data_IF_738208637753
#
_entry.id   IF_738208637753
#
_cell.length_a   1.000
_cell.length_b   1.000
_cell.length_c   1.000
_cell.angle_alpha   90.00
_cell.angle_beta   90.00
_cell.angle_gamma   90.00
#
_symmetry.space_group_name_H-M   'P 1'
#
loop_
_entity.id
_entity.type
_entity.pdbx_description
1 polymer ?
#
# COMPACT_ATOMS: atom_id res chain seq x y z
N UNK A 1 -4.59 23.75 20.34
CA UNK A 1 -3.20 23.92 19.39
C UNK A 1 -4.38 22.43 18.37
N UNK A 2 -3.79 22.68 17.45
CA UNK A 2 -4.33 21.46 16.54
C UNK A 2 -3.04 20.16 16.20
N UNK A 3 -3.38 19.02 16.66
CA UNK A 3 -2.81 18.07 16.84
C UNK A 3 -2.09 18.01 15.76
N UNK A 4 -0.61 17.67 15.43
CA UNK A 4 0.16 17.68 14.35
C UNK A 4 -0.64 16.48 13.86
N UNK A 5 -0.43 16.71 11.96
CA UNK A 5 -0.71 15.64 11.37
C UNK A 5 0.38 13.97 11.31
N UNK A 6 1.12 13.78 11.70
CA UNK A 6 2.02 12.83 11.91
C UNK A 6 0.96 11.89 12.99
N UNK A 7 0.73 12.76 14.16
CA UNK A 7 -0.32 12.49 15.17
C UNK A 7 -1.54 11.91 14.78
N UNK A 8 -2.27 12.68 13.81
CA UNK A 8 -3.58 12.34 13.56
C UNK A 8 -3.24 10.84 12.84
N UNK A 9 -2.29 10.99 11.36
CA UNK A 9 -2.43 9.88 11.04
C UNK A 9 -2.12 8.62 11.86
N UNK A 10 -0.97 8.70 12.74
CA UNK A 10 -0.36 7.59 13.27
C UNK A 10 -1.71 7.04 14.16
N UNK A 11 -2.42 7.62 14.73
CA UNK A 11 -3.98 6.77 15.38
C UNK A 11 -4.94 6.68 14.85
N UNK A 12 -4.91 7.06 13.63
CA UNK A 12 -5.95 6.73 12.34
C UNK A 12 -5.39 5.45 12.04
N UNK A 13 -4.15 4.85 11.75
CA UNK A 13 -3.66 4.03 11.68
C UNK A 13 -3.65 2.47 12.33
N UNK A 14 -3.50 3.46 13.73
CA UNK A 14 -3.93 2.13 14.98
C UNK A 14 -5.48 1.54 15.01
N UNK A 15 -6.19 2.36 14.58
CA UNK A 15 -7.48 2.37 14.53
C UNK A 15 -7.87 1.45 13.80
N UNK A 16 -7.55 1.57 12.67
CA UNK A 16 -7.30 1.07 11.33
C UNK A 16 -7.24 -0.51 10.82
N UNK A 17 -6.10 -0.62 11.78
CA UNK A 17 -5.55 -1.94 12.00
C UNK A 17 -4.85 -2.07 13.11
N UNK A 18 -5.41 -2.41 14.35
CA UNK A 18 -5.33 -2.40 15.78
C UNK A 18 -4.25 -3.85 15.68
N UNK A 19 -4.19 -5.14 15.10
CA UNK A 19 -3.37 -6.22 15.35
C UNK A 19 -2.17 -5.55 15.50
N UNK A 20 -1.16 -4.50 15.08
CA UNK A 20 0.09 -4.17 14.72
C UNK A 20 0.27 -3.01 15.34
N UNK A 21 1.20 -2.43 15.99
CA UNK A 21 1.49 -1.28 16.45
C UNK A 21 1.96 -0.72 15.04
N UNK A 22 1.36 0.44 14.48
CA UNK A 22 2.17 1.61 13.61
C UNK A 22 2.47 2.46 14.02
N UNK A 23 3.45 2.87 13.29
CA UNK A 23 5.12 4.24 13.54
C UNK A 23 4.66 5.23 12.33
N UNK A 24 4.76 6.35 12.29
CA UNK A 24 5.22 7.00 11.24
C UNK A 24 6.21 8.05 11.69
N UNK A 25 7.02 8.25 11.09
CA UNK A 25 7.97 8.93 11.05
C UNK A 25 8.36 10.05 9.58
N UNK A 26 8.53 11.36 9.89
CA UNK A 26 8.51 12.18 8.46
C UNK A 26 9.77 12.44 8.33
N UNK A 27 10.02 12.20 6.80
CA UNK A 27 11.37 12.78 6.26
C UNK A 27 12.32 13.91 6.90
N UNK A 28 11.16 14.74 7.60
CA UNK A 28 11.80 16.05 8.04
C UNK A 28 12.64 15.70 9.43
N UNK A 29 12.15 14.50 10.02
CA UNK A 29 12.57 13.85 11.31
C UNK A 29 13.80 12.79 10.95
N UNK A 30 13.74 12.66 10.43
CA UNK A 30 14.76 11.09 9.89
C UNK A 30 16.18 11.62 9.21
N UNK A 31 16.90 10.91 9.56
CA UNK A 31 18.40 10.79 9.74
C UNK A 31 18.86 10.60 8.22
N UNK A 32 19.38 11.77 7.36
CA UNK A 32 19.47 12.18 5.81
C UNK A 32 19.60 10.59 5.17
N UNK A 33 20.52 9.52 5.72
CA UNK A 33 20.61 8.38 4.66
C UNK A 33 19.37 7.58 4.95
N UNK A 34 18.20 8.34 5.20
CA UNK A 34 16.71 7.46 5.18
C UNK A 34 16.06 8.06 4.53
N UNK A 35 16.26 8.93 3.59
CA UNK A 35 15.45 9.82 2.36
C UNK A 35 16.06 9.68 1.13
N UNK A 36 14.62 8.69 0.61
CA UNK A 36 14.68 8.50 -0.80
C UNK A 36 14.15 9.67 -1.22
N UNK A 37 15.03 10.57 -2.32
CA UNK A 37 14.43 11.70 -2.90
C UNK A 37 13.28 11.83 -4.09
N UNK A 38 13.29 10.57 -4.48
CA UNK A 38 12.17 10.24 -5.43
C UNK A 38 11.28 9.19 -4.83
N UNK A 39 11.07 8.94 -4.16
CA UNK A 39 9.70 7.99 -2.82
C UNK A 39 9.50 9.33 -1.87
N UNK A 40 7.36 8.95 -2.29
CA UNK A 40 7.26 9.83 -1.21
C UNK A 40 6.82 9.29 -0.03
N UNK A 41 7.00 7.81 -0.05
CA UNK A 41 6.84 7.16 1.35
C UNK A 41 7.59 6.19 0.88
N UNK A 42 7.66 5.10 2.05
CA UNK A 42 8.20 3.78 2.03
C UNK A 42 7.73 2.82 3.35
N UNK A 43 7.78 1.89 3.13
CA UNK A 43 7.70 1.02 4.58
C UNK A 43 8.32 -0.57 3.96
N UNK A 44 9.30 -0.82 4.88
CA UNK A 44 10.35 -2.02 5.78
C UNK A 44 9.88 -2.74 6.67
N UNK A 45 10.10 -4.39 6.49
CA UNK A 45 9.75 -5.23 7.46
C UNK A 45 10.52 -4.94 9.16
N UNK A 46 11.80 -4.17 8.82
CA UNK A 46 12.80 -3.87 9.82
C UNK A 46 13.01 -2.27 10.05
N UNK A 47 11.65 -1.64 9.64
CA UNK A 47 12.18 0.13 9.30
C UNK A 47 12.14 0.72 10.88
N UNK A 48 11.20 0.00 11.49
CA UNK A 48 10.65 0.05 12.79
C UNK A 48 12.29 -0.01 13.62
N UNK A 49 12.92 -1.26 13.60
CA UNK A 49 14.48 -1.09 14.41
C UNK A 49 15.31 -0.08 13.80
N UNK A 50 14.99 0.58 12.22
CA UNK A 50 16.05 0.94 11.88
C UNK A 50 15.91 2.79 12.39
N UNK A 51 14.62 2.66 12.34
CA UNK A 51 14.13 4.03 13.22
C UNK A 51 13.99 4.15 14.61
N UNK A 52 14.52 3.02 15.15
CA UNK A 52 13.85 3.47 16.70
C UNK A 52 14.93 4.25 17.24
N UNK A 53 15.53 5.41 17.09
CA UNK A 53 16.11 6.43 17.72
C UNK A 53 15.11 7.74 17.65
N UNK A 54 14.70 7.91 16.38
CA UNK A 54 14.01 8.48 15.74
C UNK A 54 12.31 8.28 16.29
N UNK A 55 12.01 7.46 16.61
CA UNK A 55 10.58 6.76 17.24
C UNK A 55 11.08 7.42 18.92
N UNK A 56 12.08 7.09 19.35
CA UNK A 56 12.52 7.98 21.06
C UNK A 56 11.29 7.17 21.69
N UNK A 57 10.68 8.20 22.75
CA UNK A 57 9.87 7.60 23.84
C UNK A 57 8.46 7.50 22.83
N UNK A 58 8.46 7.46 21.42
CA UNK A 58 7.27 6.47 21.03
C UNK A 58 7.27 5.13 20.42
N UNK A 59 8.48 4.55 20.84
CA UNK A 59 8.82 3.19 20.03
C UNK A 59 8.36 2.49 21.79
N UNK A 60 7.04 1.41 21.46
CA UNK A 60 6.72 0.74 22.35
C UNK A 60 7.01 -0.67 22.11
N UNK A 61 7.49 -1.34 21.41
CA UNK A 61 8.07 -2.63 21.31
C UNK A 61 8.25 -2.33 19.60
N UNK A 62 8.04 -3.75 18.95
CA UNK A 62 8.26 -4.02 17.30
C UNK A 62 7.02 -3.47 16.91
N UNK A 63 7.05 -3.22 15.98
CA UNK A 63 5.80 -1.98 15.42
C UNK A 63 5.46 -2.47 13.58
N UNK A 64 4.87 -1.63 12.55
CA UNK A 64 5.04 -1.25 11.36
C UNK A 64 5.65 0.06 11.56
N UNK A 65 6.75 0.23 11.14
CA UNK A 65 6.92 1.68 10.65
C UNK A 65 6.99 2.18 8.92
N UNK A 66 6.64 3.56 8.94
CA UNK A 66 6.67 3.93 7.77
C UNK A 66 7.19 5.30 7.95
N UNK A 67 8.09 5.63 6.61
CA UNK A 67 8.08 6.86 6.65
C UNK A 67 7.58 7.76 5.44
N UNK A 68 7.22 8.57 5.58
CA UNK A 68 6.53 9.61 4.95
C UNK A 68 7.28 11.05 4.67
N UNK A 69 7.67 11.10 3.55
CA UNK A 69 8.41 12.09 2.92
C UNK A 69 8.01 13.41 2.54
N UNK A 70 7.57 14.25 3.40
CA UNK A 70 7.07 15.19 3.41
C UNK A 70 7.76 16.55 2.72
N UNK A 71 9.00 16.77 2.83
CA UNK A 71 9.47 17.18 1.84
C UNK A 71 9.53 17.22 0.32
N UNK A 72 9.12 15.65 0.29
CA UNK A 72 9.65 15.65 -1.42
C UNK A 72 7.98 15.75 -1.92
N UNK A 73 6.55 15.60 -1.01
CA UNK A 73 5.82 15.53 -1.21
C UNK A 73 5.01 17.41 -1.09
N UNK A 74 6.19 17.91 -0.46
CA UNK A 74 5.94 19.80 -0.36
C UNK A 74 6.02 19.96 -1.49
N UNK A 75 7.50 19.35 -1.97
CA UNK A 75 7.47 20.36 -3.06
C UNK A 75 6.97 19.91 -4.66
N UNK A 76 6.33 18.82 -4.97
CA UNK A 76 4.99 18.31 -5.64
C UNK A 76 4.52 19.34 -5.44
N UNK A 77 3.22 19.94 -4.36
CA UNK A 77 2.73 20.57 -4.47
C UNK A 77 2.53 22.06 -4.02
N UNK A 78 3.69 22.56 -3.99
CA UNK A 78 4.35 24.11 -3.17
C UNK A 78 3.84 24.81 -4.72
N UNK A 79 4.43 24.06 -6.01
CA UNK A 79 3.75 24.18 -7.57
C UNK A 79 2.38 24.87 -7.49
N UNK A 80 1.62 24.45 -7.09
CA UNK A 80 -0.33 24.12 -7.52
C UNK A 80 -0.89 25.49 -6.76
N UNK A 81 -1.85 26.14 -7.30
CA UNK A 81 -2.13 26.87 -7.16
C UNK A 81 -3.44 26.68 -5.93
N UNK A 82 -3.44 27.55 -5.29
CA UNK A 82 -4.83 27.50 -4.25
C UNK A 82 -4.05 26.83 -2.82
N UNK A 83 -5.37 26.19 -1.75
CA UNK A 83 -4.85 25.97 -0.74
C UNK A 83 -4.18 24.71 -0.09
N UNK A 84 -2.80 25.21 -0.79
CA UNK A 84 -1.21 24.18 -0.33
C UNK A 84 -1.36 23.60 1.32
N UNK A 85 -2.24 24.08 1.87
CA UNK A 85 -1.68 22.79 3.21
C UNK A 85 -2.60 21.58 3.14
N UNK A 86 -3.98 22.31 2.53
CA UNK A 86 -5.48 20.89 2.40
C UNK A 86 -4.51 19.89 1.37
N UNK A 87 -3.48 20.53 0.20
CA UNK A 87 -2.82 19.30 -0.71
C UNK A 87 -2.28 18.79 -0.10
N UNK A 88 -1.06 19.29 0.66
CA UNK A 88 -0.23 18.65 1.40
C UNK A 88 -1.00 17.44 2.34
N UNK A 89 -1.78 17.96 3.70
CA UNK A 89 -2.56 16.82 3.84
C UNK A 89 -2.91 15.95 3.58
N UNK A 90 -3.98 16.13 2.06
CA UNK A 90 -4.20 15.34 1.39
C UNK A 90 -3.04 13.80 0.71
N UNK A 91 -2.03 14.89 0.09
CA UNK A 91 -1.33 13.73 -0.08
C UNK A 91 -0.02 13.00 0.69
N UNK A 92 0.15 13.48 1.89
CA UNK A 92 0.64 13.18 2.75
C UNK A 92 -0.14 11.55 3.91
N UNK A 93 -1.76 12.23 3.66
CA UNK A 93 -2.65 11.08 3.94
C UNK A 93 -2.65 9.69 2.93
N UNK A 94 -2.62 10.01 1.60
CA UNK A 94 -2.59 8.76 0.69
C UNK A 94 -1.48 8.06 0.66
N UNK A 95 -0.22 9.12 0.95
CA UNK A 95 0.90 8.16 0.93
C UNK A 95 0.70 7.23 2.54
N UNK A 96 0.40 7.28 3.47
CA UNK A 96 -0.22 7.34 4.19
C UNK A 96 -1.16 5.95 4.21
N UNK A 97 -1.97 5.65 3.44
CA UNK A 97 -2.93 4.98 3.09
C UNK A 97 -2.14 3.70 1.99
N UNK A 98 -1.41 4.25 1.14
CA UNK A 98 -0.52 3.67 0.32
C UNK A 98 0.37 2.52 1.48
N UNK A 99 1.18 3.15 1.88
CA UNK A 99 2.39 2.04 3.20
C UNK A 99 1.48 1.43 3.73
N UNK A 100 -0.07 1.95 4.68
CA UNK A 100 -0.15 1.02 5.49
C UNK A 100 -0.78 -0.22 4.79
N UNK A 101 -1.29 -0.37 3.26
CA UNK A 101 -1.79 -1.32 2.51
C UNK A 101 -0.43 -1.93 2.37
N UNK A 102 0.60 -1.90 1.68
CA UNK A 102 1.88 -2.49 2.08
C UNK A 102 2.12 -3.51 3.99
N UNK A 103 1.88 -2.55 4.92
CA UNK A 103 1.56 -3.30 6.04
C UNK A 103 0.74 -4.37 6.05
N UNK A 104 -0.31 -4.33 5.63
CA UNK A 104 -1.53 -5.06 6.00
C UNK A 104 -1.34 -6.27 5.06
N UNK A 105 -0.35 -6.14 4.01
CA UNK A 105 -0.75 -7.57 2.83
C UNK A 105 0.63 -8.20 3.06
N UNK A 106 1.70 -7.31 4.40
CA UNK A 106 2.57 -8.30 4.27
C UNK A 106 2.75 -9.65 5.55
N UNK A 107 2.90 -10.72 5.85
CA UNK A 107 2.82 -11.55 7.16
C UNK A 107 3.48 -10.77 7.92
N UNK A 108 2.61 -10.87 9.34
CA UNK A 108 3.74 -10.56 10.69
C UNK A 108 4.58 -10.84 10.95
N UNK A 109 5.52 -9.89 11.58
CA UNK A 109 6.70 -10.24 12.13
C UNK A 109 6.82 -10.21 13.18
N UNK A 110 6.96 -11.42 13.81
CA UNK A 110 6.64 -11.78 15.70
C UNK A 110 7.54 -11.25 16.78
N UNK A 111 8.76 -11.77 15.85
CA UNK A 111 10.33 -12.03 16.68
C UNK A 111 11.26 -10.93 16.46
N UNK A 112 11.70 -10.16 17.28
CA UNK A 112 13.27 -9.42 16.95
C UNK A 112 14.30 -9.93 16.92
N UNK A 113 14.03 -11.49 16.93
CA UNK A 113 15.13 -12.24 16.41
C UNK A 113 15.18 -12.75 14.91
N UNK A 114 14.18 -12.42 13.84
CA UNK A 114 14.00 -12.98 13.19
C UNK A 114 14.52 -11.44 12.05
N UNK A 115 15.72 -10.74 12.42
CA UNK A 115 16.59 -10.42 11.02
C UNK A 115 17.50 -11.21 10.49
N UNK A 116 16.40 -12.03 9.87
CA UNK A 116 17.31 -12.52 8.54
C UNK A 116 18.87 -11.69 8.21
N UNK A 117 19.90 -11.96 8.60
CA UNK A 117 21.01 -11.35 8.30
C UNK A 117 21.02 -10.49 6.63
N UNK A 118 20.54 -11.25 5.91
CA UNK A 118 20.23 -10.59 4.16
C UNK A 118 19.03 -9.82 4.33
N UNK A 119 18.14 -9.93 5.34
CA UNK A 119 17.01 -8.88 5.57
C UNK A 119 17.56 -7.47 5.82
N UNK A 120 18.40 -7.80 7.01
CA UNK A 120 19.24 -6.56 7.49
C UNK A 120 20.49 -5.71 7.11
N UNK A 121 20.12 -6.18 5.83
CA UNK A 121 20.81 -5.12 5.16
C UNK A 121 19.58 -3.72 5.53
N UNK A 122 21.17 -2.48 5.58
CA UNK A 122 20.94 -1.61 6.01
C UNK A 122 19.67 -0.57 5.14
N UNK A 123 18.52 -0.68 5.47
CA UNK A 123 17.56 -0.21 4.54
C UNK A 123 17.60 1.25 4.14
N UNK A 124 18.96 1.82 4.02
CA UNK A 124 19.62 3.00 3.50
C UNK A 124 19.84 2.22 2.34
N UNK A 125 20.52 1.34 2.40
CA UNK A 125 21.57 0.29 1.50
C UNK A 125 20.26 0.10 0.47
N UNK A 126 19.22 -0.54 0.58
CA UNK A 126 18.22 -0.76 -0.13
C UNK A 126 17.90 0.17 -0.89
N UNK A 127 17.86 1.50 -0.05
CA UNK A 127 17.20 2.49 -0.75
C UNK A 127 18.08 3.27 -1.73
N UNK A 128 19.49 3.22 -1.77
CA UNK A 128 20.46 3.37 -2.58
C UNK A 128 20.23 3.09 -3.73
N UNK A 129 20.46 1.37 -3.48
CA UNK A 129 20.30 0.49 -5.17
C UNK A 129 19.43 1.10 -5.61
N UNK A 130 18.15 0.84 -4.83
CA UNK A 130 16.60 1.47 -5.62
C UNK A 130 17.23 2.46 -6.33
N UNK A 131 17.54 3.98 -6.11
CA UNK A 131 17.47 5.45 -6.29
C UNK A 131 18.76 4.83 -7.66
N UNK A 132 19.60 3.97 -7.17
CA UNK A 132 20.85 3.70 -8.35
C UNK A 132 20.27 2.84 -9.63
N UNK A 133 19.17 2.21 -9.38
CA UNK A 133 18.82 1.45 -10.44
C UNK A 133 18.25 2.05 -11.74
N UNK A 134 18.73 2.43 -12.99
CA UNK A 134 18.41 2.76 -14.33
C UNK A 134 17.05 2.60 -14.00
N UNK A 135 15.87 3.78 -14.61
CA UNK A 135 14.96 3.43 -15.03
C UNK A 135 14.44 2.80 -16.26
N UNK A 136 15.23 2.45 -17.15
CA UNK A 136 14.89 1.26 -17.93
C UNK A 136 14.97 0.18 -17.46
N UNK A 137 16.08 -0.14 -16.18
CA UNK A 137 16.04 -1.60 -15.73
C UNK A 137 14.90 -1.82 -14.99
N UNK A 138 14.36 -0.74 -14.37
CA UNK A 138 13.28 -0.83 -13.56
C UNK A 138 11.81 -1.26 -14.30
N UNK A 139 11.88 -0.65 -15.63
CA UNK A 139 10.84 -0.52 -16.46
C UNK A 139 10.64 -1.84 -16.87
N UNK A 140 11.90 -2.71 -17.35
CA UNK A 140 11.66 -3.91 -17.72
C UNK A 140 11.15 -5.07 -16.70
N UNK A 141 11.14 -4.63 -15.31
CA UNK A 141 10.29 -5.25 -14.46
C UNK A 141 8.88 -5.13 -14.66
N UNK A 142 8.05 -6.59 -13.86
CA UNK A 142 6.70 -6.34 -13.85
C UNK A 142 6.39 -5.24 -12.99
N UNK A 143 5.94 -4.27 -13.96
CA UNK A 143 5.71 -2.78 -13.25
C UNK A 143 4.80 -2.83 -12.03
N UNK A 144 3.71 -3.37 -12.22
CA UNK A 144 2.56 -3.59 -11.03
C UNK A 144 3.23 -4.73 -9.99
N UNK A 145 4.26 -5.27 -9.65
CA UNK A 145 4.98 -5.88 -8.60
C UNK A 145 5.49 -5.26 -7.23
N UNK A 146 4.33 -5.87 -6.48
CA UNK A 146 4.12 -5.48 -5.10
C UNK A 146 3.23 -4.62 -4.99
N UNK A 147 2.44 -3.96 -5.99
CA UNK A 147 1.05 -3.59 -6.21
C UNK A 147 -0.17 -3.98 -6.84
N UNK A 148 -0.04 -5.35 -6.62
CA UNK A 148 -1.27 -6.57 -7.82
C UNK A 148 -2.21 -5.96 -6.66
N UNK A 149 -3.20 -6.93 -7.71
CA UNK A 149 -4.90 -6.92 -7.44
C UNK A 149 -5.27 -7.04 -5.99
N UNK A 150 -4.65 -7.94 -4.68
CA UNK A 150 -4.85 -7.85 -3.48
C UNK A 150 -4.12 -6.40 -2.40
N UNK A 151 -3.31 -5.95 -3.56
CA UNK A 151 -2.79 -4.79 -2.53
C UNK A 151 -3.80 -3.23 -3.01
N UNK A 152 -4.30 -3.28 -4.39
CA UNK A 152 -4.96 -2.28 -4.58
C UNK A 152 -6.40 -2.62 -4.02
N UNK A 153 -6.64 -3.63 -3.68
CA UNK A 153 -8.06 -3.76 -3.16
C UNK A 153 -8.07 -3.07 -1.65
N UNK A 154 -6.95 -3.61 -1.39
CA UNK A 154 -6.16 -3.28 0.51
C UNK A 154 -6.79 -1.64 0.65
N UNK A 155 -5.85 -1.16 -0.26
CA UNK A 155 -5.46 0.49 -0.46
C UNK A 155 -6.99 1.05 -0.73
N UNK A 156 -8.27 0.50 -1.16
CA UNK A 156 -9.11 1.55 -1.24
C UNK A 156 -10.20 1.09 -0.44
N UNK A 157 -9.80 -0.40 0.90
CA UNK A 157 -10.25 -0.33 2.32
C UNK A 157 -9.82 0.34 3.01
N UNK A 158 -8.79 0.44 3.08
CA UNK A 158 -7.55 1.55 4.03
C UNK A 158 -8.22 2.71 4.01
N UNK A 159 -7.93 3.24 2.26
CA UNK A 159 -8.64 4.44 2.55
C UNK A 159 -9.92 4.94 2.96
N UNK A 160 -10.84 4.04 2.51
CA UNK A 160 -12.23 4.63 2.84
C UNK A 160 -12.10 4.61 4.35
N UNK A 161 -11.77 3.45 4.83
CA UNK A 161 -11.59 3.98 6.84
C UNK A 161 -10.15 4.89 7.00
N UNK A 162 -9.54 5.18 6.51
CA UNK A 162 -8.82 6.53 6.76
C UNK A 162 -9.30 7.89 6.69
N UNK A 163 -10.76 7.90 5.46
CA UNK A 163 -11.16 9.00 5.42
C UNK A 163 -12.44 9.11 6.60
N UNK A 164 -13.15 7.96 7.14
CA UNK A 164 -13.58 8.15 8.56
C UNK A 164 -12.81 8.63 9.58
N UNK A 165 -11.67 8.44 9.83
CA UNK A 165 -10.55 9.28 11.01
C UNK A 165 -10.04 10.17 10.99
N UNK A 166 -9.95 10.85 9.50
CA UNK A 166 -9.76 12.06 9.53
C UNK A 166 -10.81 13.37 9.51
N UNK A 167 -10.24 14.53 10.09
CA UNK A 167 -11.15 15.50 10.44
C UNK A 167 -11.40 16.55 8.85
N UNK A 168 -10.24 16.08 7.74
CA UNK A 168 -10.63 16.18 6.48
C UNK A 168 -11.17 15.31 5.13
N UNK A 169 -11.48 16.12 4.06
CA UNK A 169 -11.67 15.15 3.24
C UNK A 169 -10.46 14.84 2.43
N UNK A 170 -9.92 13.21 2.49
CA UNK A 170 -9.47 12.39 1.81
C UNK A 170 -9.81 12.30 0.41
N UNK A 171 -9.30 12.51 -1.05
CA UNK A 171 -10.09 12.38 -1.86
C UNK A 171 -9.27 11.23 -2.61
N UNK A 172 -10.64 10.11 -3.28
CA UNK A 172 -9.75 9.38 -4.23
C UNK A 172 -8.91 9.93 -5.10
N UNK A 173 -8.00 9.20 -6.25
CA UNK A 173 -7.45 7.73 -5.86
C UNK A 173 -6.34 8.00 -4.74
N UNK A 174 -5.91 7.27 -3.70
CA UNK A 174 -5.00 7.20 -2.50
C UNK A 174 -3.77 6.18 -3.33
N UNK A 175 -3.64 5.48 -4.47
CA UNK A 175 -2.91 5.23 -5.40
C UNK A 175 -2.81 5.46 -6.82
N UNK A 176 -1.59 5.94 -7.63
CA UNK A 176 -1.42 5.87 -8.76
C UNK A 176 -1.25 4.87 -9.41
N UNK A 177 -2.41 3.84 -9.83
CA UNK A 177 -2.23 2.61 -10.31
C UNK A 177 -1.76 2.62 -11.93
N UNK A 178 -1.70 4.00 -12.49
CA UNK A 178 -1.18 4.45 -14.10
C UNK A 178 0.45 4.20 -14.08
N UNK A 179 0.73 4.35 -12.73
CA UNK A 179 2.28 4.66 -12.66
C UNK A 179 2.94 3.71 -13.08
N UNK A 180 2.06 2.07 -12.72
CA UNK A 180 2.16 0.40 -12.71
C UNK A 180 1.84 0.08 -14.10
N UNK A 181 1.72 0.80 -15.22
CA UNK A 181 1.24 0.40 -16.42
C UNK A 181 -0.25 -0.19 -16.66
N UNK A 182 -1.34 0.28 -15.06
CA UNK A 182 -2.36 -0.19 -15.24
C UNK A 182 -3.72 0.25 -15.42
N UNK A 183 -4.73 -0.01 -15.21
CA UNK A 183 -5.95 1.38 -15.60
C UNK A 183 -5.72 2.36 -14.29
N UNK A 184 -6.96 3.14 -14.68
CA UNK A 184 -6.70 3.90 -13.53
C UNK A 184 -7.54 4.09 -12.17
N UNK A 185 -6.90 4.75 -11.11
CA UNK A 185 -7.25 4.09 -10.07
C UNK A 185 -8.65 4.26 -9.57
N UNK A 186 -8.96 5.10 -10.62
CA UNK A 186 -10.87 5.55 -10.36
C UNK A 186 -11.68 4.67 -11.09
N UNK A 187 -11.15 3.79 -11.91
CA UNK A 187 -11.89 2.36 -11.98
C UNK A 187 -11.69 1.35 -11.63
N UNK A 188 -10.40 1.22 -10.05
CA UNK A 188 -10.59 0.42 -9.82
C UNK A 188 -11.42 0.70 -8.66
N UNK A 189 -11.57 1.88 -8.46
CA UNK A 189 -12.11 2.02 -7.10
C UNK A 189 -14.11 1.59 -7.85
N UNK A 190 -14.09 2.49 -8.85
CA UNK A 190 -15.94 2.28 -9.72
C UNK A 190 -15.91 0.24 -9.13
N UNK A 191 -15.30 -0.13 -10.25
CA UNK A 191 -15.28 -1.82 -10.11
C UNK A 191 -15.25 -2.49 -8.94
N UNK A 192 -15.20 -1.93 -7.81
CA UNK A 192 -15.31 -2.42 -6.58
C UNK A 192 -16.75 -1.97 -5.76
N UNK A 193 -16.87 -0.79 -6.10
CA UNK A 193 -18.42 -0.55 -5.74
C UNK A 193 -18.65 -0.31 -4.36
N UNK A 194 -19.70 -0.55 -3.57
CA UNK A 194 -19.87 -0.26 -2.23
C UNK A 194 -18.70 -1.60 -1.85
N UNK A 195 -18.23 -1.91 -2.31
CA UNK A 195 -17.69 -3.28 -1.31
C UNK A 195 -16.67 -2.52 -0.16
N UNK A 196 -15.74 -1.17 -0.27
CA UNK A 196 -14.83 -0.78 1.01
C UNK A 196 -15.97 -0.11 1.99
N UNK A 197 -17.14 0.12 1.46
CA UNK A 197 -17.94 0.70 2.79
C UNK A 197 -18.85 -0.33 3.08
N UNK A 198 -19.27 -1.17 2.81
CA UNK A 198 -19.35 -2.32 3.41
C UNK A 198 -18.85 -3.43 3.98
N UNK A 199 -17.68 -3.24 3.90
CA UNK A 199 -16.86 -4.46 4.35
C UNK A 199 -16.16 -3.61 5.31
N UNK A 200 -16.17 -2.04 5.92
CA UNK A 200 -15.32 -1.44 6.42
C UNK A 200 -14.92 -1.30 8.04
N UNK A 201 -16.02 -2.46 8.44
CA UNK A 201 -15.99 -3.10 10.15
C UNK A 201 -15.15 -4.24 10.00
N UNK A 202 -14.98 -5.09 8.94
CA UNK A 202 -14.30 -5.84 9.21
C UNK A 202 -12.85 -6.12 9.45
N UNK A 203 -11.85 -6.96 10.28
CA UNK A 203 -10.53 -7.18 10.24
C UNK A 203 -10.31 -6.90 8.88
N UNK A 204 -9.09 -6.34 8.39
CA UNK A 204 -8.58 -5.88 6.82
C UNK A 204 -7.55 -7.28 6.59
N UNK A 205 -7.59 -8.39 7.59
CA UNK A 205 -6.76 -9.46 7.45
C UNK A 205 -8.17 -10.35 6.99
N UNK A 206 -9.29 -10.26 7.32
CA UNK A 206 -9.94 -11.40 6.38
C UNK A 206 -10.38 -10.80 4.83
N UNK A 207 -10.39 -9.46 4.66
CA UNK A 207 -10.44 -9.57 3.01
C UNK A 207 -10.14 -10.24 2.10
N UNK A 208 -8.82 -10.91 2.49
CA UNK A 208 -8.10 -11.54 1.45
C UNK A 208 -9.36 -13.05 1.59
N UNK A 209 -9.89 -13.29 2.51
CA UNK A 209 -10.89 -14.94 2.00
C UNK A 209 -12.18 -14.55 1.42
N UNK A 210 -12.22 -13.02 1.35
CA UNK A 210 -13.80 -12.56 1.13
C UNK A 210 -13.56 -12.75 -0.73
N UNK A 211 -14.69 -13.44 -1.82
CA UNK A 211 -14.10 -12.87 -2.76
C UNK A 211 -14.59 -11.36 -2.86
N UNK A 212 -13.45 -11.04 -4.10
CA UNK A 212 -13.88 -9.40 -4.66
C UNK A 212 -15.00 -9.49 -5.58
N UNK A 213 -16.16 -8.30 -5.98
CA UNK A 213 -16.75 -8.25 -7.01
C UNK A 213 -15.77 -8.83 -8.56
N UNK A 214 -16.63 -8.99 -9.26
CA UNK A 214 -16.20 -9.96 -10.58
C UNK A 214 -16.21 -8.51 -11.61
N UNK A 215 -16.32 -7.28 -11.68
CA UNK A 215 -15.89 -6.16 -12.33
C UNK A 215 -14.39 -5.65 -11.90
N UNK A 216 -14.08 -5.86 -10.62
CA UNK A 216 -12.69 -5.63 -10.06
C UNK A 216 -11.73 -6.57 -10.67
N UNK A 217 -12.08 -8.08 -10.44
CA UNK A 217 -11.41 -9.25 -11.12
C UNK A 217 -11.32 -9.43 -12.83
N UNK A 218 -12.35 -8.87 -13.39
CA UNK A 218 -12.56 -8.87 -15.15
C UNK A 218 -11.32 -7.78 -15.48
N UNK A 219 -11.16 -6.29 -14.80
CA UNK A 219 -10.51 -4.70 -14.43
C UNK A 219 -9.03 -5.70 -14.48
N UNK A 220 -8.68 -6.29 -13.19
CA UNK A 220 -7.20 -6.49 -13.41
C UNK A 220 -6.68 -7.37 -13.97
N UNK A 221 -7.48 -8.77 -14.37
CA UNK A 221 -7.27 -9.70 -15.74
C UNK A 221 -6.79 -8.67 -16.79
N UNK A 222 -7.87 -8.14 -17.24
CA UNK A 222 -7.64 -7.33 -18.46
C UNK A 222 -6.21 -6.36 -18.38
N UNK A 223 -6.07 -5.63 -17.67
CA UNK A 223 -4.67 -5.09 -17.21
C UNK A 223 -3.54 -5.91 -17.47
N UNK A 224 -3.75 -7.02 -16.75
CA UNK A 224 -2.39 -8.05 -16.54
C UNK A 224 -2.23 -8.77 -18.18
N UNK A 225 -3.43 -9.11 -18.73
CA UNK A 225 -3.05 -9.32 -20.20
C UNK A 225 -2.36 -8.30 -21.29
N UNK A 226 -3.35 -6.72 -21.18
CA UNK A 226 -2.95 -6.08 -21.94
C UNK A 226 -1.14 -5.88 -21.85
N UNK A 227 -0.89 -5.59 -20.35
CA UNK A 227 0.30 -5.57 -20.35
C UNK A 227 1.97 -6.80 -20.83
N UNK A 228 1.20 -7.80 -20.32
CA UNK A 228 1.71 -9.59 -21.28
C UNK A 228 1.86 -8.57 -22.52
N UNK A 229 0.93 -8.68 -23.16
CA UNK A 229 0.71 -8.42 -24.93
C UNK A 229 1.63 -7.29 -25.53
N UNK A 230 2.19 -6.49 -24.44
CA UNK A 230 2.70 -5.32 -25.04
C UNK A 230 4.07 -5.72 -24.98
N UNK A 231 4.56 -6.49 -24.08
CA UNK A 231 6.09 -7.09 -24.28
C UNK A 231 6.55 -8.13 -25.79
N UNK A 232 7.14 -8.09 -26.17
CA UNK A 232 7.61 -8.85 -27.70
C UNK A 232 7.99 -9.87 -27.30
N UNK A 233 8.73 -10.12 -26.15
CA UNK A 233 9.81 -11.21 -26.24
C UNK A 233 9.83 -11.52 -24.53
N UNK A 234 8.68 -12.32 -23.46
CA UNK A 234 8.68 -12.22 -22.60
C UNK A 234 9.66 -12.79 -21.69
N UNK A 235 10.14 -12.51 -20.69
CA UNK A 235 10.78 -13.21 -19.79
C UNK A 235 9.99 -14.49 -19.06
N UNK A 236 10.85 -15.39 -18.50
CA UNK A 236 10.39 -16.69 -17.74
C UNK A 236 9.64 -16.19 -16.63
N UNK A 237 10.30 -14.92 -15.88
CA UNK A 237 9.71 -13.96 -14.74
C UNK A 237 8.61 -13.31 -15.34
N UNK A 238 8.54 -13.10 -16.15
CA UNK A 238 7.20 -12.25 -16.31
C UNK A 238 6.57 -13.52 -17.15
N UNK A 239 6.47 -13.92 -17.78
CA UNK A 239 5.21 -14.98 -17.70
C UNK A 239 5.16 -15.68 -16.91
N UNK A 240 5.92 -16.28 -15.72
CA UNK A 240 5.60 -16.18 -14.04
C UNK A 240 4.45 -15.46 -13.35
N UNK A 241 4.82 -14.32 -13.56
CA UNK A 241 3.68 -13.11 -13.19
C UNK A 241 2.56 -12.95 -14.23
N UNK A 242 2.56 -13.27 -15.23
CA UNK A 242 1.39 -12.96 -16.10
C UNK A 242 0.06 -13.92 -15.16
N UNK A 243 1.07 -15.43 -15.37
CA UNK A 243 0.30 -16.63 -14.95
C UNK A 243 -0.41 -16.30 -13.50
N UNK A 244 0.72 -16.41 -12.42
CA UNK A 244 0.40 -15.53 -10.94
C UNK A 244 -1.00 -14.41 -10.80
N UNK A 245 -0.77 -13.17 -11.59
CA UNK A 245 -1.53 -12.09 -11.69
C UNK A 245 -2.67 -12.68 -12.37
N UNK A 246 -3.26 -13.64 -13.22
CA UNK A 246 -4.56 -14.22 -13.88
C UNK A 246 -5.10 -15.17 -12.80
N UNK A 247 -4.43 -15.93 -12.03
CA UNK A 247 -4.51 -16.89 -10.74
C UNK A 247 -5.64 -16.27 -9.46
N UNK A 248 -4.76 -14.60 -9.38
CA UNK A 248 -5.57 -14.37 -8.48
C UNK A 248 -7.11 -14.31 -8.40
N UNK A 249 -7.77 -14.85 -7.19
CA UNK A 249 -8.99 -15.41 -6.63
C UNK A 249 -9.86 -16.47 -7.83
N UNK A 250 -9.30 -17.16 -8.27
CA UNK A 250 -9.11 -18.01 -9.16
C UNK A 250 -10.10 -19.37 -8.26
N UNK A 251 -9.72 -19.54 -7.13
CA UNK A 251 -10.11 -20.61 -6.72
C UNK A 251 -11.27 -20.68 -5.38
N UNK A 252 -11.94 -19.17 -5.28
CA UNK A 252 -12.77 -19.43 -4.16
C UNK A 252 -14.36 -19.86 -4.80
N UNK A 253 -14.79 -20.41 -6.02
CA UNK A 253 -15.77 -20.55 -6.59
C UNK A 253 -16.49 -21.53 -5.71
N UNK A 254 -15.88 -22.82 -4.88
CA UNK A 254 -16.67 -23.85 -4.81
C UNK A 254 -17.21 -24.20 -3.83
N UNK A 255 -17.33 -22.93 -2.33
CA UNK A 255 -18.26 -23.35 -1.89
C UNK A 255 -19.42 -22.29 -1.46
N UNK A 256 -19.79 -22.15 -2.60
CA UNK A 256 -21.01 -21.30 -1.87
C UNK A 256 -22.35 -22.06 -2.70
N UNK A 257 -21.87 -22.90 -3.62
CA UNK A 257 -22.94 -23.71 -4.25
C UNK A 257 -23.42 -24.73 -3.71
N UNK A 258 -23.15 -25.09 -2.37
CA UNK A 258 -23.31 -26.60 -1.53
C UNK A 258 -24.17 -25.78 -0.31
N UNK A 259 -24.23 -24.56 0.02
CA UNK A 259 -24.91 -24.17 1.53
C UNK A 259 -26.20 -23.52 0.89
N UNK A 260 -26.24 -23.75 -0.63
CA UNK A 260 -27.93 -23.71 -1.13
C UNK A 260 -28.66 -24.53 -1.30
N UNK A 261 -28.73 -25.76 -1.21
CA UNK A 261 -28.77 -27.19 -1.31
C UNK A 261 -29.60 -27.92 0.03
N UNK A 262 -29.24 -27.14 1.12
CA UNK A 262 -29.61 -28.10 2.76
C UNK A 262 -31.12 -27.56 3.12
N UNK A 263 -30.85 -25.99 2.59
CA UNK A 263 -32.23 -25.59 3.30
C UNK A 263 -33.61 -25.51 2.43
N UNK A 264 -33.50 -26.58 1.46
CA UNK A 264 -34.88 -27.25 1.33
C UNK A 264 -35.32 -28.75 1.36
N UNK A 265 -35.63 -28.63 3.03
CA UNK A 265 -35.96 -30.37 2.80
C UNK A 265 -36.61 -30.03 5.06
#
# INVERSE_FOLDING_TARGET
MRTPLRIQLEAACRRIYPERTVYIVLASEAPRDFICPTAGAYCARHLDLTLRECLADRWTGRGAAMLLNDRAIWRCVRGRCGRRWNLLRNELAAACVHELSHVVSRPVIQSETETNPIEARPTSEYLRQFCATPITEREARVRWAGHDAGFIRTAEHVGCRMQRQLDFRLQPPYINTEDYGLSSAWQYHAALADEPSRLADLPLTELSVIAPPAAFVELWRSDVRKWFTSISDPTTPQTAAMLCGMKIFSTQTTSAAIAGAEMSK
#
